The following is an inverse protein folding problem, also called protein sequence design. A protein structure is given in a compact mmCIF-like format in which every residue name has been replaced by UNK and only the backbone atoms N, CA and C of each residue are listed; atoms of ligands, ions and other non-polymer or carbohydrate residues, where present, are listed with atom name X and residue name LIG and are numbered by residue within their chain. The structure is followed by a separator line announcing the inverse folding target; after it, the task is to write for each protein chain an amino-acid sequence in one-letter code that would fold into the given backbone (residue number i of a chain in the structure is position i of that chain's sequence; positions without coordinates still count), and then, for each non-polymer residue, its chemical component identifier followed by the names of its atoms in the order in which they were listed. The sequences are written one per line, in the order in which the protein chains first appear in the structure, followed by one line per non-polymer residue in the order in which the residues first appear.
data_IF_067744505828
#
_entry.id   IF_067744505828
#
_cell.length_a   1.000
_cell.length_b   1.000
_cell.length_c   1.000
_cell.angle_alpha   90.00
_cell.angle_beta   90.00
_cell.angle_gamma   90.00
#
_symmetry.space_group_name_H-M   'P 1'
#
loop_
_entity.id
_entity.type
_entity.pdbx_description
1 polymer ?
#
# COMPACT_ATOMS: atom_id res chain seq x y z
N UNK A 1 25.01 1.12 -2.04
CA UNK A 1 26.11 0.09 -2.31
C UNK A 1 27.09 -0.01 -1.26
N UNK A 2 27.72 0.88 -1.15
CA UNK A 2 28.89 0.36 -0.15
C UNK A 2 28.83 -0.60 0.69
N UNK A 3 28.14 -0.27 1.91
CA UNK A 3 27.29 -0.90 3.29
C UNK A 3 27.39 -2.32 2.94
N UNK A 4 26.69 -2.90 2.15
CA UNK A 4 25.94 -4.04 1.51
C UNK A 4 26.76 -4.83 1.30
N UNK A 5 28.29 -4.64 0.14
CA UNK A 5 28.96 -5.11 -0.27
C UNK A 5 30.56 -5.42 0.34
N UNK A 6 30.43 -4.05 1.65
CA UNK A 6 31.59 -4.10 2.58
C UNK A 6 31.17 -4.98 3.83
N UNK A 7 29.72 -5.03 4.14
CA UNK A 7 29.43 -5.66 5.64
C UNK A 7 29.07 -6.90 5.21
N UNK A 8 28.30 -7.62 4.09
CA UNK A 8 28.41 -8.49 3.41
C UNK A 8 29.37 -9.71 3.80
N UNK A 9 30.34 -9.96 4.20
CA UNK A 9 31.67 -10.45 5.02
C UNK A 9 31.76 -10.77 5.93
N UNK A 10 31.32 -9.89 6.73
CA UNK A 10 31.36 -9.26 8.50
C UNK A 10 30.02 -9.50 9.09
N UNK A 11 29.12 -9.18 8.29
CA UNK A 11 27.51 -9.53 9.13
C UNK A 11 27.24 -10.98 9.29
N UNK A 12 27.22 -11.50 10.37
CA UNK A 12 26.93 -13.02 10.73
C UNK A 12 25.16 -12.93 10.89
N UNK A 13 24.90 -11.99 10.58
CA UNK A 13 23.37 -12.26 10.54
C UNK A 13 22.79 -11.11 9.52
N UNK A 14 21.85 -11.59 8.61
CA UNK A 14 21.36 -11.11 7.72
C UNK A 14 19.90 -9.78 7.87
N UNK A 15 19.98 -9.76 9.24
CA UNK A 15 19.61 -8.62 10.06
C UNK A 15 20.01 -7.43 9.77
N UNK A 16 21.24 -7.75 9.53
CA UNK A 16 22.31 -6.31 9.70
C UNK A 16 22.30 -5.99 8.38
N UNK A 17 22.08 -6.30 7.36
CA UNK A 17 22.30 -5.91 5.88
C UNK A 17 20.44 -5.95 5.27
N UNK A 18 19.95 -6.50 6.30
CA UNK A 18 17.78 -6.35 6.00
C UNK A 18 17.59 -5.34 5.61
N UNK A 19 17.95 -4.04 6.33
CA UNK A 19 17.70 -2.52 5.91
C UNK A 19 17.59 -2.21 4.91
N UNK A 20 19.64 -2.07 4.63
CA UNK A 20 19.91 -1.78 3.54
C UNK A 20 19.07 -2.56 2.11
N UNK A 21 18.29 -4.10 2.16
CA UNK A 21 18.02 -4.85 1.21
C UNK A 21 16.39 -3.83 1.38
N UNK A 22 16.08 -3.71 2.67
CA UNK A 22 14.27 -3.27 2.08
C UNK A 22 14.42 -1.81 1.63
N UNK A 23 15.67 -0.74 2.42
CA UNK A 23 15.67 0.54 1.59
C UNK A 23 15.72 0.29 -0.44
N UNK A 24 16.68 -0.50 -0.72
CA UNK A 24 16.86 -0.91 -2.13
C UNK A 24 15.53 -1.25 -2.69
N UNK A 25 14.96 -2.44 -2.22
CA UNK A 25 13.44 -2.76 -2.50
C UNK A 25 12.17 -1.73 -2.98
N UNK A 26 12.50 -0.96 -1.54
CA UNK A 26 11.53 0.10 -1.49
C UNK A 26 11.61 1.41 -2.47
N UNK A 27 13.16 1.35 -2.57
CA UNK A 27 13.42 2.60 -3.64
C UNK A 27 13.17 2.18 -4.82
N UNK A 28 13.39 1.18 -5.34
CA UNK A 28 12.40 0.10 -6.70
C UNK A 28 11.07 -0.13 -6.74
N UNK A 29 10.41 0.00 -5.01
CA UNK A 29 8.49 0.13 -5.52
C UNK A 29 8.29 1.73 -5.78
N UNK A 30 8.88 2.55 -5.21
CA UNK A 30 8.78 4.13 -5.46
C UNK A 30 8.97 4.21 -6.84
N UNK A 31 10.03 3.81 -7.74
CA UNK A 31 10.29 4.04 -8.97
C UNK A 31 9.04 3.66 -9.65
N UNK A 32 8.99 2.61 -9.44
CA UNK A 32 7.99 1.26 -10.07
C UNK A 32 6.56 2.34 -9.86
N UNK A 33 5.98 3.01 -8.61
CA UNK A 33 4.90 3.74 -8.65
C UNK A 33 5.34 4.59 -9.16
N UNK A 34 6.22 5.73 -9.52
CA UNK A 34 6.58 6.95 -9.51
C UNK A 34 6.30 6.37 -11.46
N UNK A 35 6.46 5.74 -12.59
CA UNK A 35 6.26 4.96 -13.29
C UNK A 35 4.72 4.52 -13.48
N UNK A 36 4.05 4.10 -12.70
CA UNK A 36 2.86 3.93 -12.95
C UNK A 36 1.87 4.92 -12.99
N UNK A 37 2.21 6.11 -11.97
CA UNK A 37 1.57 7.14 -11.83
C UNK A 37 1.91 8.19 -13.02
N UNK A 38 2.67 7.83 -14.03
CA UNK A 38 3.14 8.79 -15.01
C UNK A 38 1.88 8.23 -16.22
N UNK A 39 2.15 7.04 -16.23
CA UNK A 39 1.40 6.05 -16.98
C UNK A 39 0.22 6.37 -17.03
N UNK A 40 -0.47 7.03 -16.66
CA UNK A 40 -1.73 8.03 -16.39
C UNK A 40 -2.29 9.27 -16.91
N UNK A 41 -0.91 9.98 -17.14
CA UNK A 41 -0.85 11.46 -17.39
C UNK A 41 -1.36 11.24 -19.04
N UNK A 42 -1.98 12.68 -19.48
CA UNK A 42 -2.24 13.19 -20.55
C UNK A 42 -1.00 12.95 -21.73
N UNK A 43 -1.36 12.83 -22.59
CA UNK A 43 -0.05 12.54 -23.60
C UNK A 43 0.69 13.90 -24.01
N UNK A 44 0.08 15.33 -23.39
CA UNK A 44 0.65 16.63 -23.47
C UNK A 44 1.83 16.87 -22.15
N UNK A 45 1.54 15.69 -21.26
CA UNK A 45 3.04 15.76 -20.26
C UNK A 45 3.74 14.36 -20.57
N UNK A 46 3.87 13.99 -21.27
CA UNK A 46 4.56 13.03 -21.87
C UNK A 46 5.46 13.27 -22.95
N UNK A 47 6.02 14.50 -23.67
CA UNK A 47 6.89 15.12 -24.26
C UNK A 47 8.29 15.31 -23.77
N UNK A 48 8.87 14.21 -23.14
CA UNK A 48 10.12 14.06 -22.65
C UNK A 48 10.40 12.94 -23.10
N UNK A 49 10.76 12.51 -24.41
CA UNK A 49 11.12 11.35 -24.86
C UNK A 49 13.01 11.11 -23.64
N UNK A 50 13.49 11.93 -23.11
CA UNK A 50 14.56 11.86 -22.11
C UNK A 50 13.82 11.15 -20.87
N UNK A 51 12.66 11.44 -20.24
CA UNK A 51 12.68 10.85 -19.12
C UNK A 51 11.99 9.60 -19.22
N UNK A 52 11.75 8.93 -20.27
CA UNK A 52 11.26 7.41 -20.68
C UNK A 52 12.79 6.54 -20.62
N UNK A 53 13.46 7.25 -21.67
CA UNK A 53 14.86 6.45 -22.01
C UNK A 53 15.58 6.11 -20.11
N UNK A 54 15.57 7.53 -19.50
CA UNK A 54 16.09 7.41 -17.93
C UNK A 54 14.92 6.65 -16.94
N UNK A 55 13.82 6.41 -17.15
CA UNK A 55 13.16 5.82 -16.55
C UNK A 55 13.53 4.11 -16.96
N UNK A 56 13.61 4.23 -17.79
CA UNK A 56 14.19 2.48 -18.08
C UNK A 56 15.71 1.89 -18.17
N UNK A 57 15.92 2.96 -17.91
CA UNK A 57 17.55 2.94 -17.44
C UNK A 57 18.01 2.56 -15.69
N UNK A 58 16.97 3.56 -15.20
CA UNK A 58 17.36 2.95 -13.81
C UNK A 58 16.64 1.75 -13.73
N UNK A 59 15.18 1.78 -13.98
CA UNK A 59 15.11 0.51 -13.63
C UNK A 59 15.65 -1.27 -13.93
N UNK A 60 16.54 -0.61 -14.88
CA UNK A 60 17.14 -1.30 -15.18
C UNK A 60 18.31 -1.70 -14.11
N UNK A 61 19.07 -0.73 -13.97
CA UNK A 61 19.75 -0.29 -12.92
C UNK A 61 19.88 -1.17 -11.49
N UNK A 62 18.25 -0.75 -10.96
CA UNK A 62 17.70 -0.64 -9.92
C UNK A 62 17.94 -2.84 -10.12
N UNK A 63 17.24 -3.29 -10.87
CA UNK A 63 16.40 -4.56 -11.15
C UNK A 63 18.37 -5.29 -10.92
N UNK A 64 19.45 -4.66 -11.82
CA UNK A 64 21.07 -5.37 -11.91
C UNK A 64 21.45 -5.44 -10.25
N UNK A 65 20.95 -4.19 -9.38
CA UNK A 65 21.85 -3.92 -7.93
C UNK A 65 20.75 -5.32 -7.68
N UNK A 66 19.82 -5.53 -7.39
CA UNK A 66 18.92 -6.39 -6.68
C UNK A 66 19.77 -7.70 -6.90
N UNK A 67 19.72 -7.50 -8.56
CA UNK A 67 20.54 -9.35 -8.51
C UNK A 67 21.93 -9.68 -7.82
N UNK A 68 22.86 -8.59 -8.31
CA UNK A 68 24.06 -8.93 -7.45
C UNK A 68 24.04 -9.11 -5.70
N UNK A 69 22.76 -8.21 -5.12
CA UNK A 69 22.57 -8.69 -3.70
C UNK A 69 22.27 -10.08 -3.52
N UNK A 70 21.07 -10.01 -4.26
CA UNK A 70 20.75 -11.53 -4.18
C UNK A 70 21.67 -12.82 -4.57
N UNK A 71 22.43 -12.84 -5.43
CA UNK A 71 23.89 -13.81 -5.44
C UNK A 71 24.91 -13.95 -4.21
N UNK A 72 24.91 -12.34 -3.39
CA UNK A 72 26.03 -11.94 -2.66
C UNK A 72 24.96 -12.96 -0.93
N UNK A 73 23.95 -12.48 -0.99
CA UNK A 73 23.52 -13.42 0.04
C UNK A 73 22.97 -14.82 -0.27
N UNK A 74 22.35 -15.48 -1.43
CA UNK A 74 22.55 -16.77 -1.48
C UNK A 74 24.12 -17.39 -1.44
N UNK A 75 25.29 -16.87 -1.98
CA UNK A 75 26.89 -17.20 -1.66
C UNK A 75 27.14 -17.53 -0.28
N UNK A 76 26.60 -16.11 0.79
CA UNK A 76 27.08 -15.94 1.90
C UNK A 76 26.23 -17.37 3.07
N UNK A 77 24.81 -17.31 2.59
CA UNK A 77 23.54 -17.72 3.51
C UNK A 77 23.22 -19.35 3.06
N UNK A 78 23.81 -19.44 1.48
CA UNK A 78 23.25 -20.68 0.94
C UNK A 78 22.33 -20.56 0.00
N UNK A 79 22.30 -21.27 -1.17
CA UNK A 79 21.35 -21.00 -2.17
C UNK A 79 19.86 -21.33 -1.81
N UNK A 80 19.06 -20.12 -2.62
CA UNK A 80 18.08 -19.89 -2.07
C UNK A 80 17.29 -19.27 -0.92
N UNK A 81 18.33 -18.80 -0.27
CA UNK A 81 17.89 -18.12 0.98
C UNK A 81 17.46 -16.59 0.42
N UNK A 82 17.89 -15.73 -1.12
CA UNK A 82 17.19 -14.80 -1.10
C UNK A 82 16.05 -14.90 -1.81
N UNK A 83 15.42 -16.06 -2.31
CA UNK A 83 14.11 -16.40 -2.86
C UNK A 83 13.37 -16.60 -1.63
N UNK A 84 13.58 -17.54 -0.63
CA UNK A 84 12.82 -17.61 0.85
C UNK A 84 12.80 -16.04 1.09
N UNK A 85 13.70 -15.75 1.59
CA UNK A 85 13.36 -14.17 1.92
C UNK A 85 12.58 -12.91 1.51
N UNK A 86 12.47 -13.24 -0.21
CA UNK A 86 11.40 -12.80 -0.96
C UNK A 86 9.86 -13.05 -1.19
N UNK A 87 9.84 -14.28 -0.99
CA UNK A 87 8.32 -15.50 -0.71
C UNK A 87 7.73 -14.75 0.76
N UNK A 88 8.64 -14.42 1.75
CA UNK A 88 7.95 -14.47 2.86
C UNK A 88 7.77 -12.82 2.40
N UNK A 89 8.62 -11.94 2.78
CA UNK A 89 8.01 -10.34 2.73
C UNK A 89 6.80 -10.09 1.43
N UNK A 90 6.96 -11.09 0.48
CA UNK A 90 5.64 -11.07 -0.40
C UNK A 90 4.49 -11.47 0.35
N UNK A 91 4.45 -12.68 0.84
CA UNK A 91 3.45 -12.94 2.02
C UNK A 91 3.03 -12.13 2.82
N UNK A 92 3.67 -11.75 3.62
CA UNK A 92 3.65 -10.45 5.07
C UNK A 92 3.21 -9.26 3.98
N UNK A 93 3.73 -8.59 2.89
CA UNK A 93 2.73 -7.32 2.61
C UNK A 93 1.41 -8.08 1.94
N UNK A 94 0.96 -8.80 1.13
CA UNK A 94 -0.33 -9.69 0.75
C UNK A 94 -1.29 -9.62 1.70
N UNK A 95 -1.10 -10.43 2.74
CA UNK A 95 -1.72 -9.90 4.30
C UNK A 95 -1.85 -8.79 4.64
N UNK A 96 -1.10 -8.15 5.03
CA UNK A 96 -1.31 -6.52 5.25
C UNK A 96 -2.18 -6.10 4.22
N UNK A 97 -2.20 -6.03 2.99
CA UNK A 97 -2.68 -5.41 2.03
C UNK A 97 -4.12 -5.87 2.62
N UNK A 98 -4.61 -7.38 2.64
CA UNK A 98 -5.52 -7.93 2.13
C UNK A 98 -6.44 -7.25 4.10
N UNK A 99 -5.81 -7.18 5.30
CA UNK A 99 -6.35 -6.43 6.26
C UNK A 99 -6.38 -5.29 5.84
N UNK A 100 -6.27 -4.49 5.56
CA UNK A 100 -6.12 -3.13 5.24
C UNK A 100 -7.40 -3.21 4.09
N UNK A 101 -7.79 -3.42 3.15
CA UNK A 101 -8.72 -3.48 2.31
C UNK A 101 -9.84 -4.41 3.71
N UNK A 102 -9.47 -5.51 4.34
CA UNK A 102 -11.07 -5.97 5.20
C UNK A 102 -11.26 -4.60 6.66
N UNK A 103 -10.28 -4.11 6.73
CA UNK A 103 -10.43 -2.74 7.97
C UNK A 103 -11.40 -1.89 7.14
N UNK A 104 -10.76 -1.42 6.34
CA UNK A 104 -11.33 -0.65 5.29
C UNK A 104 -12.86 -0.92 4.60
N UNK A 105 -13.78 -1.87 4.50
CA UNK A 105 -14.87 -3.03 4.19
C UNK A 105 -15.72 -2.55 5.44
N UNK A 106 -15.04 -2.72 7.04
CA UNK A 106 -15.91 -2.73 8.23
C UNK A 106 -15.87 -1.42 8.49
N UNK A 107 -14.95 -0.74 8.28
CA UNK A 107 -15.26 1.14 8.18
C UNK A 107 -16.18 1.68 7.40
N UNK A 108 -16.34 1.12 6.31
CA UNK A 108 -17.58 1.53 5.28
C UNK A 108 -18.91 1.04 5.70
N UNK A 109 -19.17 -0.16 6.23
CA UNK A 109 -20.46 -1.26 6.88
C UNK A 109 -20.63 -0.32 8.13
N UNK A 110 -20.01 -0.28 8.96
CA UNK A 110 -20.09 0.69 10.71
C UNK A 110 -20.71 2.22 10.02
N UNK A 111 -20.04 3.21 9.17
CA UNK A 111 -20.70 4.21 8.83
C UNK A 111 -22.15 3.99 7.88
N UNK A 112 -22.29 3.41 7.42
CA UNK A 112 -23.46 2.79 6.65
C UNK A 112 -24.42 2.67 7.71
N UNK A 113 -24.18 1.81 8.96
CA UNK A 113 -25.40 1.23 9.72
C UNK A 113 -25.62 2.35 10.66
N UNK A 114 -24.12 3.10 11.22
CA UNK A 114 -24.52 4.59 11.97
C UNK A 114 -25.25 5.93 11.01
N UNK A 115 -25.65 5.78 9.67
CA UNK A 115 -25.94 6.70 9.44
C UNK A 115 -27.87 6.02 8.76
N UNK A 116 -27.95 4.57 8.61
CA UNK A 116 -29.02 4.12 8.85
C UNK A 116 -29.66 4.23 10.11
N UNK A 117 -29.53 4.03 11.38
CA UNK A 117 -29.58 4.11 12.54
C UNK A 117 -30.19 6.02 12.75
N UNK A 118 -29.65 6.69 12.35
CA UNK A 118 -29.55 7.99 12.22
C UNK A 118 -30.80 8.64 11.53
N UNK A 119 -31.16 7.87 11.08
CA UNK A 119 -32.17 8.17 9.11
C UNK A 119 -33.61 7.78 10.35
N UNK A 120 -32.98 5.71 11.09
CA UNK A 120 -34.59 5.87 11.79
C UNK A 120 -34.53 6.76 12.73
N UNK A 121 -33.85 6.60 13.76
CA UNK A 121 -34.57 8.41 14.95
C UNK A 121 -34.62 8.95 14.26
N UNK A 122 -34.43 9.86 13.20
CA UNK A 122 -35.08 10.71 12.60
C UNK A 122 -36.46 10.72 12.26
N UNK A 123 -36.57 9.93 11.59
CA UNK A 123 -38.03 9.67 10.77
C UNK A 123 -39.14 9.34 11.77
N UNK A 124 -38.65 8.41 12.92
CA UNK A 124 -39.38 8.32 14.15
C UNK A 124 -39.73 9.46 15.06
N UNK A 125 -38.31 10.66 15.03
CA UNK A 125 -39.01 11.67 16.26
C UNK A 125 -39.89 12.70 14.57
N UNK A 126 -39.82 12.61 13.54
CA UNK A 126 -40.82 13.43 13.04
C UNK A 126 -42.14 12.77 13.11
N UNK A 127 -41.96 11.68 13.10
CA UNK A 127 -43.29 10.52 13.10
C UNK A 127 -44.44 11.12 13.99
N UNK A 128 -43.45 11.60 15.72
CA UNK A 128 -43.96 11.95 17.17
C UNK A 128 -44.21 13.25 16.66
N UNK A 129 -43.94 13.81 16.53
CA UNK A 129 -43.85 15.33 16.29
C UNK A 129 -45.06 15.84 15.47
N UNK A 130 -45.31 15.75 14.10
CA UNK A 130 -46.90 14.94 13.18
C UNK A 130 -48.05 14.64 13.88
N UNK A 131 -47.22 13.25 14.63
CA UNK A 131 -48.83 12.78 15.38
C UNK A 131 -49.32 13.84 16.89
N UNK A 132 -48.41 14.26 17.75
CA UNK A 132 -48.96 15.16 18.41
C UNK A 132 -49.07 16.67 18.05
N UNK A 133 -48.60 17.25 16.99
CA UNK A 133 -49.18 18.55 16.15
C UNK A 133 -50.73 18.11 15.37
N UNK A 134 -50.72 16.74 15.26
CA UNK A 134 -52.38 16.72 14.53
C UNK A 134 -53.11 15.79 15.79
N UNK A 135 -53.30 15.65 16.99
CA UNK A 135 -53.70 15.54 18.10
C UNK A 135 -54.34 16.55 18.56
N UNK A 136 -53.20 17.90 18.55
CA UNK A 136 -53.47 19.40 19.39
C UNK A 136 -54.51 19.86 18.28
N UNK A 137 -54.07 19.83 17.24
CA UNK A 137 -55.33 20.43 16.23
C UNK A 137 -56.67 19.71 16.17
N UNK A 138 -56.80 18.66 16.43
CA UNK A 138 -57.83 17.76 16.61
C UNK A 138 -59.01 18.32 17.76
N UNK A 139 -58.17 18.81 18.98
CA UNK A 139 -58.49 18.61 20.16
C UNK A 139 -58.96 20.56 20.38
N UNK A 140 -58.67 20.85 19.24
CA UNK A 140 -59.07 22.63 19.34
C UNK A 140 -59.75 23.50 17.98
N UNK A 141 -60.47 22.21 17.88
CA UNK A 141 -61.70 22.53 16.71
C UNK A 141 -62.90 22.28 17.37
#
# INVERSE_FOLDING_TARGET
MDFIKENINTCKDISEIAGSIDDLLDGKQQLDKKRSKKDGMSLADQFGVKTVANEIIDAKLAAEELYNVSVLVDQRFGHGTWANIMTERKKRLDEAKKAEKERMRIRKQQQEELLEILSFLFLGFVGIIAFFGLVYLFLNI
#
